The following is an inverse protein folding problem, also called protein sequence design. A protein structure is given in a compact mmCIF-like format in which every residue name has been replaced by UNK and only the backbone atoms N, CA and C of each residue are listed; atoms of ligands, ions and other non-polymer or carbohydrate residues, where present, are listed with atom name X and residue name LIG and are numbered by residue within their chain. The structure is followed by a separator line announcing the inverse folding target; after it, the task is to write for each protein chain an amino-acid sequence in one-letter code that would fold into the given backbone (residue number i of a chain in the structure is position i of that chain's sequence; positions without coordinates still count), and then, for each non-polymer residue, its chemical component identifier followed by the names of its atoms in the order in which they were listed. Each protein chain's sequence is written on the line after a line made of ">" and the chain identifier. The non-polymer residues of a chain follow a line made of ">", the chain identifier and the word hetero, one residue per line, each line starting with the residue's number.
data_IF_987252124407
#
_entry.id   IF_987252124407
#
_cell.length_a   1.000
_cell.length_b   1.000
_cell.length_c   1.000
_cell.angle_alpha   90.00
_cell.angle_beta   90.00
_cell.angle_gamma   90.00
#
_symmetry.space_group_name_H-M   'P 1'
#
loop_
_entity.id
_entity.type
_entity.pdbx_description
1 polymer ?
#
# COMPACT_ATOMS: atom_id res chain seq x y z
N UNK A 1 45.88 30.18 -8.83
CA UNK A 1 45.08 29.60 -7.39
C UNK A 1 43.36 30.41 -7.52
N UNK A 2 43.42 31.47 -7.46
CA UNK A 2 42.37 32.26 -7.07
C UNK A 2 40.96 31.68 -7.69
N UNK A 3 41.54 31.81 -9.33
CA UNK A 3 40.65 31.26 -10.19
C UNK A 3 40.28 29.88 -10.51
N UNK A 4 41.11 28.70 -10.24
CA UNK A 4 41.29 28.07 -9.82
C UNK A 4 39.82 27.33 -8.62
N UNK A 5 40.24 27.98 -7.12
CA UNK A 5 39.22 28.07 -6.39
C UNK A 5 37.79 28.59 -6.72
N UNK A 6 37.77 29.97 -7.81
CA UNK A 6 36.40 30.42 -7.93
C UNK A 6 35.52 29.43 -9.02
N UNK A 7 36.48 28.64 -9.91
CA UNK A 7 35.68 27.63 -10.88
C UNK A 7 35.32 26.44 -9.67
N UNK A 8 36.28 25.72 -8.63
CA UNK A 8 35.75 25.06 -8.39
C UNK A 8 34.51 25.06 -7.11
N UNK A 9 34.60 26.35 -6.52
CA UNK A 9 33.38 26.97 -5.83
C UNK A 9 31.91 26.55 -6.88
N UNK A 10 32.31 27.45 -7.73
CA UNK A 10 30.70 27.43 -8.71
C UNK A 10 30.22 25.63 -9.36
N UNK A 11 31.34 25.04 -9.42
CA UNK A 11 30.83 23.82 -9.73
C UNK A 11 30.41 22.63 -8.42
N UNK A 12 30.78 23.30 -7.64
CA UNK A 12 30.30 22.48 -6.45
C UNK A 12 28.48 23.28 -6.25
N UNK A 13 28.51 24.59 -6.20
CA UNK A 13 27.52 25.10 -6.41
C UNK A 13 26.44 24.70 -7.45
N UNK A 14 26.85 24.55 -8.57
CA UNK A 14 25.90 23.85 -9.76
C UNK A 14 25.53 22.14 -9.73
N UNK A 15 26.09 21.69 -8.90
CA UNK A 15 26.32 20.13 -8.36
C UNK A 15 25.18 19.96 -7.48
N UNK A 16 24.92 21.38 -6.12
CA UNK A 16 24.24 20.89 -5.05
C UNK A 16 22.97 21.70 -5.65
N UNK A 17 22.43 22.76 -6.59
CA UNK A 17 21.72 23.08 -7.52
C UNK A 17 21.15 21.73 -8.13
N UNK A 18 21.91 21.57 -8.83
CA UNK A 18 20.91 20.27 -9.62
C UNK A 18 20.82 19.19 -9.11
N UNK A 19 21.47 18.78 -8.01
CA UNK A 19 21.11 17.77 -7.12
C UNK A 19 19.15 18.08 -6.06
N UNK A 20 18.89 19.58 -6.03
CA UNK A 20 18.01 19.97 -5.24
C UNK A 20 16.98 20.19 -6.75
N UNK A 21 17.37 20.46 -7.53
CA UNK A 21 16.39 20.36 -8.73
C UNK A 21 15.73 18.78 -8.70
N UNK A 22 16.32 17.75 -8.95
CA UNK A 22 16.20 16.48 -9.14
C UNK A 22 15.66 16.02 -7.84
N UNK A 23 15.55 16.19 -6.72
CA UNK A 23 15.13 15.99 -5.48
C UNK A 23 13.14 16.51 -5.70
N UNK A 24 13.22 18.02 -5.96
CA UNK A 24 11.91 18.56 -6.02
C UNK A 24 11.08 17.60 -7.67
N UNK A 25 12.10 17.76 -8.34
CA UNK A 25 11.40 16.62 -9.62
C UNK A 25 11.05 15.21 -9.06
N UNK A 26 11.92 14.48 -8.31
CA UNK A 26 10.93 12.81 -7.95
C UNK A 26 10.24 13.20 -7.06
N UNK A 27 9.99 14.24 -5.96
CA UNK A 27 8.77 14.07 -5.35
C UNK A 27 7.16 14.37 -6.45
N UNK A 28 7.23 15.32 -7.19
CA UNK A 28 6.31 15.75 -8.14
C UNK A 28 6.33 14.26 -9.13
N UNK A 29 6.90 13.69 -9.38
CA UNK A 29 6.71 12.17 -10.28
C UNK A 29 6.34 11.23 -9.33
N UNK A 30 6.71 11.12 -7.94
CA UNK A 30 6.39 10.07 -7.46
C UNK A 30 4.62 10.15 -7.03
N UNK A 31 4.60 11.51 -6.84
CA UNK A 31 3.13 12.19 -6.19
C UNK A 31 2.35 12.23 -7.54
N UNK A 32 2.26 12.20 -8.80
CA UNK A 32 1.73 12.37 -9.58
C UNK A 32 1.59 10.48 -10.31
N UNK A 33 2.56 9.69 -10.43
CA UNK A 33 2.06 8.38 -10.27
C UNK A 33 1.17 7.77 -9.33
N UNK A 34 1.66 8.29 -8.36
CA UNK A 34 0.59 7.60 -7.01
C UNK A 34 -0.92 7.76 -7.31
N UNK A 35 -1.29 9.05 -7.51
CA UNK A 35 -2.49 9.74 -7.57
C UNK A 35 -2.75 9.47 -9.29
N UNK A 36 -2.41 9.33 -10.41
CA UNK A 36 -2.42 8.25 -11.80
C UNK A 36 -2.69 6.97 -12.00
N UNK A 37 -2.03 6.01 -11.11
CA UNK A 37 -1.88 4.70 -10.98
C UNK A 37 -2.74 4.41 -9.92
N UNK A 38 -2.94 4.58 -8.63
CA UNK A 38 -3.45 4.27 -7.42
C UNK A 38 -4.87 3.81 -7.66
N UNK A 39 -5.61 5.08 -8.37
CA UNK A 39 -6.80 4.72 -8.89
C UNK A 39 -7.22 3.72 -9.71
N UNK A 40 -6.08 3.38 -10.29
CA UNK A 40 -6.30 2.34 -11.56
C UNK A 40 -6.14 0.95 -11.18
N UNK A 41 -5.38 0.89 -10.09
CA UNK A 41 -5.29 -0.29 -9.37
C UNK A 41 -6.70 -0.68 -8.24
N UNK A 42 -6.97 0.85 -7.58
CA UNK A 42 -7.77 0.40 -6.24
C UNK A 42 -8.57 0.53 -6.58
N UNK A 43 -9.43 1.02 -8.00
CA UNK A 43 -10.92 1.48 -8.31
C UNK A 43 -11.28 2.41 -7.78
N UNK A 44 -10.62 3.13 -6.63
CA UNK A 44 -11.24 4.21 -5.90
C UNK A 44 -10.42 5.34 -5.99
N UNK A 45 -10.87 6.95 -5.77
CA UNK A 45 -9.86 7.90 -5.53
C UNK A 45 -8.52 7.77 -4.33
N UNK A 46 -7.21 8.19 -4.78
CA UNK A 46 -5.92 7.63 -3.80
C UNK A 46 -5.41 8.98 -4.29
N UNK A 47 -5.30 9.99 -3.02
CA UNK A 47 -4.23 10.65 -3.08
C UNK A 47 -2.99 11.13 -2.26
N UNK A 48 -2.52 11.76 -2.38
CA UNK A 48 -1.34 11.92 -1.82
C UNK A 48 -0.39 13.60 -1.36
N UNK A 49 -0.50 13.93 -0.17
CA UNK A 49 -0.29 15.48 0.28
C UNK A 49 1.15 15.66 -0.80
N UNK A 50 2.06 15.42 0.01
CA UNK A 50 3.44 15.46 -0.54
C UNK A 50 4.96 14.51 -0.16
N UNK A 51 5.84 13.92 -1.38
CA UNK A 51 6.75 13.45 -1.03
C UNK A 51 7.81 14.43 -1.02
N UNK A 52 8.73 13.63 -0.14
CA UNK A 52 9.99 14.22 0.67
C UNK A 52 11.08 12.95 0.15
N UNK A 53 12.13 13.35 -0.68
CA UNK A 53 13.04 12.12 -1.06
C UNK A 53 14.35 12.98 -0.99
N UNK A 54 15.29 12.13 -0.13
CA UNK A 54 16.50 13.02 -0.29
C UNK A 54 17.32 12.00 -1.10
N UNK A 55 18.02 12.43 -2.59
CA UNK A 55 18.72 11.49 -3.66
C UNK A 55 20.28 11.09 -2.91
N UNK A 56 20.17 11.70 -1.90
CA UNK A 56 21.96 11.88 -1.18
C UNK A 56 22.30 10.86 -0.24
N UNK A 57 20.64 10.53 0.63
CA UNK A 57 20.55 9.40 1.74
C UNK A 57 19.91 7.98 1.25
N UNK A 58 18.97 8.54 0.30
CA UNK A 58 18.04 7.14 0.03
C UNK A 58 17.06 7.17 0.66
N UNK A 59 16.55 8.41 1.37
CA UNK A 59 15.67 8.21 2.35
C UNK A 59 14.46 9.25 1.73
N UNK A 60 13.29 8.48 1.73
CA UNK A 60 11.86 9.12 1.51
C UNK A 60 11.02 9.00 2.32
N UNK A 61 9.89 9.55 2.29
CA UNK A 61 8.85 10.16 3.01
C UNK A 61 7.71 10.02 2.27
N UNK A 62 6.36 9.40 2.34
CA UNK A 62 5.32 9.77 1.89
C UNK A 62 4.59 10.59 2.70
N UNK A 63 3.90 11.79 2.81
CA UNK A 63 2.86 12.30 3.37
C UNK A 63 1.41 12.00 2.95
N UNK A 64 0.56 12.30 4.22
CA UNK A 64 -1.07 12.59 3.55
C UNK A 64 -1.75 11.26 2.77
N UNK A 65 -1.25 10.17 2.78
CA UNK A 65 -2.17 9.33 1.54
C UNK A 65 -3.37 9.31 2.23
N UNK A 66 -3.79 8.95 0.94
CA UNK A 66 -5.90 8.41 1.34
C UNK A 66 -5.94 7.70 0.26
N UNK A 67 -6.79 6.85 0.36
CA UNK A 67 -7.72 6.05 -0.60
C UNK A 67 -8.87 5.86 -0.20
N UNK A 68 -9.52 5.98 -0.65
CA UNK A 68 -11.03 6.25 -0.70
C UNK A 68 -11.56 4.86 -0.89
N UNK A 69 -13.17 5.09 -0.95
CA UNK A 69 -13.78 3.92 -0.64
C UNK A 69 -14.35 3.33 -2.09
N UNK A 70 -14.57 2.10 -2.12
CA UNK A 70 -15.45 1.75 -3.67
C UNK A 70 -16.85 1.91 -3.41
N UNK A 71 -17.07 2.64 -4.62
CA UNK A 71 -18.59 2.27 -4.73
C UNK A 71 -19.50 1.55 -3.61
N UNK A 72 -20.77 1.92 -2.93
CA UNK A 72 -21.34 0.83 -2.65
C UNK A 72 -21.05 0.78 -1.02
N UNK A 73 -20.30 1.41 -0.24
CA UNK A 73 -19.93 1.58 0.96
C UNK A 73 -19.70 3.31 1.36
N UNK A 74 -20.02 3.40 3.01
CA UNK A 74 -20.42 4.44 3.22
C UNK A 74 -19.40 5.45 4.01
N UNK A 75 -18.16 4.50 4.43
CA UNK A 75 -17.08 5.05 4.99
C UNK A 75 -16.31 6.05 4.29
N UNK A 76 -15.94 7.24 4.49
CA UNK A 76 -15.32 8.31 3.47
C UNK A 76 -13.82 7.79 3.04
N UNK A 77 -13.05 6.39 3.70
CA UNK A 77 -12.05 6.17 2.91
C UNK A 77 -11.74 5.18 3.43
N UNK A 78 -10.92 3.58 2.39
CA UNK A 78 -10.93 2.52 3.03
C UNK A 78 -9.31 2.47 3.84
N UNK A 79 -8.20 3.82 3.24
CA UNK A 79 -6.97 3.61 4.26
C UNK A 79 -6.63 5.36 3.96
N UNK A 80 -6.00 5.40 5.18
CA UNK A 80 -5.59 6.70 5.39
C UNK A 80 -4.08 6.67 6.12
N UNK A 81 -2.83 7.15 6.28
CA UNK A 81 -1.83 7.43 6.74
C UNK A 81 -1.07 9.07 6.59
N UNK A 82 -0.75 9.27 8.07
CA UNK A 82 0.30 10.39 7.85
C UNK A 82 1.30 10.58 7.14
N UNK A 83 1.96 9.71 7.62
CA UNK A 83 4.01 9.68 7.12
C UNK A 83 4.10 7.91 7.22
N UNK A 84 5.04 7.81 5.65
CA UNK A 84 5.10 6.88 5.51
C UNK A 84 6.71 7.10 5.47
N UNK A 85 7.96 5.94 5.94
CA UNK A 85 9.42 6.16 5.89
C UNK A 85 9.43 5.16 4.60
N UNK A 86 10.36 5.45 3.60
CA UNK A 86 11.35 4.18 2.86
C UNK A 86 12.73 4.68 3.35
N UNK A 87 13.43 3.61 3.32
CA UNK A 87 15.05 3.66 2.85
C UNK A 87 15.61 2.77 1.74
N UNK A 88 16.07 3.43 0.67
CA UNK A 88 16.27 2.52 -0.47
C UNK A 88 18.03 2.59 -0.38
N UNK A 89 18.23 1.48 -0.91
CA UNK A 89 20.09 1.41 -1.39
C UNK A 89 20.61 2.63 -2.60
N UNK A 90 20.80 3.31 -2.07
CA UNK A 90 20.99 4.24 -3.43
C UNK A 90 21.91 3.83 -4.50
N UNK A 91 22.93 2.58 -4.16
CA UNK A 91 23.33 2.17 -5.10
C UNK A 91 22.67 1.19 -6.70
N UNK A 92 21.38 0.55 -5.51
CA UNK A 92 20.88 -0.12 -6.51
C UNK A 92 19.49 0.36 -7.22
N UNK A 93 20.15 1.94 -6.76
CA UNK A 93 18.40 2.68 -7.73
C UNK A 93 19.26 3.24 -9.22
N UNK A 94 20.16 2.87 -9.85
CA UNK A 94 20.68 2.85 -11.04
C UNK A 94 20.93 1.65 -11.80
N UNK A 95 20.57 0.52 -11.09
CA UNK A 95 20.72 -0.88 -11.76
C UNK A 95 19.16 -1.36 -12.06
N UNK A 96 19.22 -2.61 -12.74
CA UNK A 96 17.43 -3.36 -13.11
C UNK A 96 16.91 -3.73 -11.80
N UNK A 97 17.54 -3.63 -10.72
CA UNK A 97 16.43 -3.46 -9.15
C UNK A 97 16.79 -2.97 -8.29
N UNK A 98 15.57 -2.46 -7.60
CA UNK A 98 15.63 -1.77 -6.91
C UNK A 98 15.72 -2.26 -5.25
N UNK A 99 16.87 -2.40 -4.66
CA UNK A 99 16.59 -2.52 -3.05
C UNK A 99 16.19 -1.36 -1.71
N UNK A 100 15.01 -1.74 -1.35
CA UNK A 100 14.28 -1.07 -0.30
C UNK A 100 14.69 -1.88 0.66
N UNK A 101 15.62 -1.13 1.50
CA UNK A 101 16.12 -1.28 2.84
C UNK A 101 14.89 -1.77 4.14
N UNK A 102 14.16 -0.22 3.96
CA UNK A 102 12.98 -0.31 4.61
C UNK A 102 11.84 0.28 4.74
N UNK A 103 10.46 0.09 4.89
CA UNK A 103 9.71 0.65 4.99
C UNK A 103 8.67 0.46 5.79
N UNK A 104 8.45 1.81 6.63
CA UNK A 104 7.73 1.77 7.98
C UNK A 104 6.35 2.96 7.66
N UNK A 105 5.36 2.30 7.98
CA UNK A 105 4.07 2.78 8.21
C UNK A 105 3.87 3.05 9.69
N UNK A 106 3.20 3.84 10.50
CA UNK A 106 3.12 4.51 11.97
C UNK A 106 1.98 4.76 12.00
N UNK A 107 0.61 4.43 12.93
CA UNK A 107 -0.29 5.03 12.99
C UNK A 107 -1.20 4.91 11.78
N UNK A 108 -1.38 3.67 10.63
CA UNK A 108 -2.06 4.13 9.63
C UNK A 108 -3.76 4.13 10.24
N UNK A 109 -4.53 4.68 10.04
CA UNK A 109 -6.18 4.34 9.80
C UNK A 109 -6.54 3.27 8.66
N UNK A 110 -7.67 2.03 9.08
CA UNK A 110 -7.34 1.07 8.10
C UNK A 110 -9.18 0.91 8.32
N UNK A 111 -10.00 1.41 7.10
CA UNK A 111 -11.71 1.35 7.69
C UNK A 111 -12.27 0.08 6.66
N UNK A 112 -12.86 -0.95 7.55
CA UNK A 112 -13.15 -2.38 7.02
C UNK A 112 -14.87 -2.16 7.05
N UNK A 113 -15.11 -2.11 5.85
CA UNK A 113 -16.69 -1.84 6.14
C UNK A 113 -16.83 -3.57 5.00
N UNK A 114 -17.89 -4.15 5.98
CA UNK A 114 -18.74 -5.56 5.54
C UNK A 114 -20.05 -4.66 4.47
N UNK A 115 -20.77 -5.42 3.48
CA UNK A 115 -22.09 -5.26 2.85
C UNK A 115 -22.49 -6.28 2.05
N UNK A 116 -23.53 -6.19 1.69
CA UNK A 116 -24.31 -7.27 0.84
C UNK A 116 -23.28 -7.89 0.06
N UNK A 117 -22.64 -6.97 -0.83
CA UNK A 117 -21.58 -7.47 -2.04
C UNK A 117 -19.97 -7.96 -1.32
N UNK A 118 -19.80 -8.38 0.03
CA UNK A 118 -18.55 -8.82 0.60
C UNK A 118 -18.12 -6.96 1.65
N UNK A 119 -16.68 -7.10 1.40
CA UNK A 119 -16.60 -6.03 2.10
C UNK A 119 -14.91 -5.26 0.90
N UNK A 120 -15.40 -3.91 1.82
CA UNK A 120 -14.45 -2.85 0.94
C UNK A 120 -12.83 -2.77 0.47
N UNK A 121 -12.40 -3.65 1.70
CA UNK A 121 -11.13 -4.04 0.83
C UNK A 121 -11.15 -5.18 0.57
N UNK A 122 -11.97 -6.14 0.12
CA UNK A 122 -11.71 -7.35 -1.03
C UNK A 122 -12.45 -6.54 -2.43
N UNK A 123 -13.07 -5.77 -2.39
CA UNK A 123 -13.65 -4.97 -3.57
C UNK A 123 -12.00 -4.67 -4.02
N UNK A 124 -11.25 -3.59 -3.03
CA UNK A 124 -10.00 -3.28 -4.18
C UNK A 124 -9.10 -4.00 -4.00
N UNK A 125 -8.81 -6.06 -3.49
CA UNK A 125 -8.67 -6.50 -3.80
C UNK A 125 -8.63 -7.08 -5.33
N UNK A 126 -10.06 -7.13 -5.33
CA UNK A 126 -10.57 -7.54 -7.13
C UNK A 126 -10.13 -6.59 -7.74
N UNK A 127 -10.38 -5.20 -7.33
CA UNK A 127 -9.96 -4.56 -8.74
C UNK A 127 -8.29 -4.41 -9.33
N UNK A 128 -7.39 -5.00 -7.92
CA UNK A 128 -5.83 -4.91 -8.04
C UNK A 128 -5.92 -6.26 -8.77
N UNK A 129 -6.94 -7.41 -8.88
CA UNK A 129 -6.29 -8.48 -9.78
C UNK A 129 -6.25 -8.70 -10.94
N UNK A 130 -7.64 -7.88 -11.18
CA UNK A 130 -8.12 -7.17 -12.24
C UNK A 130 -7.13 -5.93 -13.17
N UNK A 131 -6.79 -5.23 -12.37
CA UNK A 131 -5.57 -4.41 -13.12
C UNK A 131 -4.49 -5.31 -13.54
N UNK A 132 -3.33 -6.49 -12.63
CA UNK A 132 -2.94 -7.24 -12.69
C UNK A 132 -3.16 -7.74 -13.99
N UNK A 133 -4.36 -8.44 -14.38
CA UNK A 133 -4.07 -9.40 -15.64
C UNK A 133 -4.29 -8.47 -16.76
N UNK A 134 -5.09 -7.42 -16.47
CA UNK A 134 -5.07 -6.45 -17.61
C UNK A 134 -3.87 -6.14 -18.40
N UNK A 135 -3.19 -5.80 -17.15
CA UNK A 135 -1.40 -5.63 -17.14
C UNK A 135 -0.67 -6.30 -18.29
N UNK A 136 -0.94 -7.79 -17.57
CA UNK A 136 -0.31 -9.13 -18.53
C UNK A 136 -0.45 -8.91 -19.52
N UNK A 137 -1.64 -9.09 -19.49
CA UNK A 137 -2.98 -9.16 -21.57
C UNK A 137 -2.08 -8.30 -21.93
N UNK A 138 -1.63 -6.88 -22.15
CA UNK A 138 -1.20 -5.95 -23.10
C UNK A 138 0.33 -5.77 -23.16
N UNK A 139 1.26 -6.21 -21.76
CA UNK A 139 2.48 -6.81 -22.06
C UNK A 139 2.46 -8.05 -23.74
N UNK A 140 1.74 -9.25 -23.26
CA UNK A 140 2.26 -10.18 -23.95
C UNK A 140 1.55 -9.62 -25.69
N UNK A 141 1.09 -8.58 -26.22
CA UNK A 141 0.82 -8.08 -27.45
C UNK A 141 1.60 -6.88 -27.94
N UNK A 142 2.63 -6.22 -27.19
CA UNK A 142 3.37 -5.18 -27.33
C UNK A 142 4.98 -5.29 -27.46
N UNK A 143 4.86 -7.02 -27.79
CA UNK A 143 6.60 -7.76 -27.61
C UNK A 143 6.98 -7.59 -29.05
N UNK A 144 6.85 -6.83 -29.55
CA UNK A 144 7.91 -6.52 -31.25
C UNK A 144 8.86 -5.50 -30.86
N UNK A 145 9.39 -5.01 -30.21
CA UNK A 145 10.61 -4.27 -30.05
C UNK A 145 11.13 -4.26 -28.64
N UNK A 146 12.56 -4.54 -28.65
CA UNK A 146 12.81 -4.15 -27.23
C UNK A 146 13.71 -3.11 -27.09
N UNK A 147 12.87 -2.04 -26.42
CA UNK A 147 12.79 -0.98 -25.68
C UNK A 147 12.94 -0.65 -24.46
N UNK A 148 14.25 -1.02 -23.69
CA UNK A 148 13.77 -0.87 -21.91
C UNK A 148 12.72 0.06 -21.56
N UNK A 149 11.81 -0.46 -21.51
CA UNK A 149 10.55 0.36 -20.28
C UNK A 149 10.79 0.25 -19.16
N UNK A 150 11.29 1.89 -18.63
CA UNK A 150 11.57 1.83 -17.87
C UNK A 150 10.54 1.54 -16.48
N UNK A 151 9.09 1.10 -16.96
CA UNK A 151 7.93 0.52 -16.14
C UNK A 151 8.57 -0.92 -15.70
N UNK A 152 9.47 -1.85 -16.10
CA UNK A 152 9.71 -3.36 -15.77
C UNK A 152 10.85 -3.13 -14.79
N UNK A 153 11.31 -2.26 -13.77
CA UNK A 153 12.45 -2.28 -12.62
C UNK A 153 11.82 -2.98 -11.45
N UNK A 154 12.63 -3.54 -11.27
CA UNK A 154 12.03 -5.07 -10.22
C UNK A 154 12.38 -4.44 -8.74
N UNK A 155 11.72 -4.88 -7.79
CA UNK A 155 12.06 -4.45 -6.80
C UNK A 155 12.57 -5.88 -5.39
N UNK A 156 13.32 -5.22 -4.69
CA UNK A 156 13.10 -5.81 -3.68
C UNK A 156 13.04 -5.20 -2.11
N UNK A 157 12.00 -5.92 -1.11
CA UNK A 157 11.65 -4.82 0.13
C UNK A 157 12.29 -6.12 1.38
N UNK A 158 13.61 -5.61 1.63
CA UNK A 158 13.95 -6.16 3.08
C UNK A 158 13.17 -5.93 4.12
N UNK A 159 12.74 -4.85 4.73
CA UNK A 159 11.37 -5.03 5.70
C UNK A 159 10.19 -3.93 5.42
N UNK A 160 9.70 -4.39 5.77
CA UNK A 160 8.56 -3.95 6.03
C UNK A 160 7.70 -3.74 6.82
N UNK A 161 7.39 -3.08 7.27
CA UNK A 161 7.03 -2.33 9.15
C UNK A 161 5.86 -2.00 8.80
N UNK A 162 4.75 -2.37 9.24
CA UNK A 162 3.77 -1.79 9.78
C UNK A 162 2.68 -1.94 11.32
N UNK A 163 2.88 -0.59 11.99
CA UNK A 163 2.58 -0.72 13.42
C UNK A 163 1.68 0.04 13.78
N UNK A 164 1.01 0.07 14.52
CA UNK A 164 0.10 0.96 15.54
C UNK A 164 -1.07 1.59 14.93
N UNK A 165 -1.28 0.43 14.05
CA UNK A 165 -2.71 0.49 12.90
C UNK A 165 -3.61 0.35 13.16
N UNK A 166 -4.59 1.71 13.13
CA UNK A 166 -6.22 1.51 13.67
C UNK A 166 -6.97 1.06 12.82
N UNK A 167 -7.68 -0.38 13.06
CA UNK A 167 -8.86 -0.59 12.46
C UNK A 167 -9.95 -0.04 12.29
N UNK A 168 -10.91 0.68 12.04
CA UNK A 168 -12.13 0.95 12.43
C UNK A 168 -13.41 -0.35 11.39
N UNK A 169 -13.72 -0.76 12.19
CA UNK A 169 -14.78 -2.08 11.55
C UNK A 169 -16.16 -1.35 11.37
N UNK A 170 -16.59 -1.94 10.70
CA UNK A 170 -18.36 -1.11 10.11
C UNK A 170 -18.94 -1.98 9.24
N UNK A 171 -20.29 -1.60 9.55
CA UNK A 171 -20.94 -3.20 8.97
C UNK A 171 -22.26 -1.76 8.01
N UNK A 172 -22.57 -2.27 6.57
CA UNK A 172 -23.40 -0.93 5.58
C UNK A 172 -24.61 -0.94 6.73
N UNK A 173 -24.93 -1.72 7.68
CA UNK A 173 -26.14 -1.43 8.34
C UNK A 173 -25.98 -0.26 9.31
N UNK A 174 -24.72 -0.61 10.06
CA UNK A 174 -24.24 0.67 10.63
C UNK A 174 -24.26 2.45 10.07
N UNK A 175 -24.47 2.57 9.48
CA UNK A 175 -24.69 4.20 8.06
C UNK A 175 -23.28 4.80 8.56
N UNK A 176 -21.89 4.58 8.39
CA UNK A 176 -20.78 4.56 8.96
C UNK A 176 -20.20 4.88 10.26
N UNK A 177 -21.09 4.19 11.53
CA UNK A 177 -20.36 3.47 12.37
C UNK A 177 -19.91 2.62 12.26
N UNK A 178 -18.39 2.96 13.13
CA UNK A 178 -17.49 2.00 13.46
C UNK A 178 -16.71 1.53 14.71
N UNK A 179 -16.79 0.22 14.87
CA UNK A 179 -15.55 -0.10 16.17
C UNK A 179 -14.44 -0.18 16.12
N UNK A 180 -13.31 0.88 16.59
CA UNK A 180 -11.93 0.78 16.76
C UNK A 180 -11.20 -0.19 16.80
N UNK A 181 -10.40 -0.89 16.32
CA UNK A 181 -9.15 -1.74 17.06
C UNK A 181 -7.86 -1.42 16.69
N UNK A 182 -7.04 -1.95 17.70
CA UNK A 182 -5.36 -1.75 17.39
C UNK A 182 -5.57 -3.22 16.92
N UNK A 183 -4.85 -2.83 15.51
CA UNK A 183 -4.18 -4.39 14.58
C UNK A 183 -2.64 -4.57 15.40
N UNK A 184 -2.40 -5.84 15.17
CA UNK A 184 -1.40 -6.10 15.69
C UNK A 184 0.01 -5.63 15.03
N UNK A 185 1.08 -5.30 15.14
CA UNK A 185 2.22 -5.21 13.81
C UNK A 185 2.12 -6.02 13.18
N UNK A 186 2.20 -5.54 12.20
CA UNK A 186 2.38 -6.51 10.68
C UNK A 186 3.97 -6.43 10.15
N UNK A 187 5.00 -7.37 10.07
CA UNK A 187 6.55 -6.83 10.14
C UNK A 187 6.77 -8.39 8.34
N UNK A 188 6.45 -7.80 7.28
CA UNK A 188 7.25 -8.67 6.29
C UNK A 188 8.65 -8.85 6.18
N UNK A 189 9.19 -9.79 5.21
CA UNK A 189 10.90 -9.44 4.97
C UNK A 189 10.56 -9.99 4.11
N UNK A 190 11.87 -9.45 3.28
CA UNK A 190 12.54 -10.43 2.37
C UNK A 190 11.73 -9.85 0.72
N UNK A 191 10.82 -9.75 0.86
CA UNK A 191 9.88 -9.52 -0.40
C UNK A 191 10.82 -9.38 -1.56
N UNK A 192 10.75 -10.36 -2.68
CA UNK A 192 11.50 -10.53 -3.89
C UNK A 192 12.92 -10.87 -3.78
N UNK A 193 13.26 -10.97 -2.31
CA UNK A 193 14.44 -11.17 -2.10
C UNK A 193 15.43 -12.61 -3.16
N UNK A 194 14.57 -13.56 -3.11
CA UNK A 194 14.70 -14.98 -3.56
C UNK A 194 14.99 -15.31 -5.13
N UNK A 195 14.26 -13.99 -5.75
CA UNK A 195 14.46 -13.83 -7.53
C UNK A 195 15.04 -12.66 -7.86
N UNK A 196 15.40 -12.24 -9.09
CA UNK A 196 15.95 -10.97 -9.58
C UNK A 196 14.76 -10.02 -9.21
N UNK A 197 14.31 -9.81 -8.04
CA UNK A 197 13.43 -8.89 -7.20
C UNK A 197 11.78 -9.31 -7.94
N UNK A 198 10.75 -8.61 -7.55
CA UNK A 198 9.38 -9.02 -8.22
C UNK A 198 8.95 -7.53 -8.82
N UNK A 199 8.09 -7.66 -9.15
CA UNK A 199 7.33 -6.29 -10.09
C UNK A 199 6.32 -5.70 -8.92
N UNK A 200 6.40 -4.45 -9.19
CA UNK A 200 5.95 -3.27 -8.15
C UNK A 200 4.30 -3.69 -7.55
N UNK A 201 3.60 -3.95 -8.73
CA UNK A 201 2.72 -5.45 -8.64
C UNK A 201 2.68 -6.09 -7.67
N UNK A 202 3.25 -7.20 -7.70
CA UNK A 202 3.72 -8.25 -7.45
C UNK A 202 3.84 -8.03 -5.91
N UNK A 203 4.85 -6.90 -5.26
CA UNK A 203 4.98 -6.70 -4.04
C UNK A 203 4.00 -5.74 -3.00
N UNK A 204 3.11 -5.03 -4.42
CA UNK A 204 1.82 -4.15 -3.83
C UNK A 204 1.16 -5.34 -3.18
N UNK A 205 0.57 -6.01 -4.29
CA UNK A 205 -0.28 -7.65 -3.70
C UNK A 205 -0.12 -8.34 -2.48
N UNK A 206 1.64 -8.23 -2.00
CA UNK A 206 1.81 -9.59 -1.18
C UNK A 206 1.78 -8.56 0.22
N UNK A 207 2.03 -7.45 0.47
CA UNK A 207 1.82 -6.14 1.62
C UNK A 207 0.76 -6.06 1.58
N UNK A 208 -0.62 -5.88 0.77
CA UNK A 208 -1.95 -5.76 0.73
C UNK A 208 -2.50 -6.57 1.30
N UNK A 209 -2.15 -8.14 0.77
CA UNK A 209 -2.88 -9.53 1.59
C UNK A 209 -1.78 -9.93 2.95
N UNK A 210 -1.13 -9.01 3.62
CA UNK A 210 -0.88 -9.28 4.85
C UNK A 210 -1.35 -8.55 5.72
N UNK A 211 -1.92 -7.31 4.95
CA UNK A 211 -2.75 -6.56 5.59
C UNK A 211 -4.04 -6.52 6.11
N UNK A 212 -4.43 -7.38 4.61
CA UNK A 212 -5.78 -7.74 5.21
C UNK A 212 -6.45 -8.77 5.55
N UNK A 213 -5.73 -9.68 5.81
CA UNK A 213 -5.28 -11.21 7.08
C UNK A 213 -5.43 -10.90 7.91
N UNK A 214 -4.34 -9.77 8.61
CA UNK A 214 -4.30 -8.79 9.87
C UNK A 214 -5.72 -8.28 9.63
N UNK A 215 -6.49 -8.19 9.04
CA UNK A 215 -7.94 -6.94 9.47
C UNK A 215 -9.11 -8.16 9.87
N UNK A 216 -8.66 -9.13 8.87
CA UNK A 216 -9.73 -10.04 8.78
C UNK A 216 -10.04 -11.19 10.32
N UNK A 217 -8.78 -11.12 10.56
CA UNK A 217 -8.28 -11.84 11.96
C UNK A 217 -8.48 -10.80 13.32
N UNK A 218 -8.33 -10.07 12.86
CA UNK A 218 -8.96 -9.10 14.06
C UNK A 218 -10.30 -8.93 14.14
N UNK A 219 -11.27 -8.39 13.35
CA UNK A 219 -12.65 -8.63 12.96
C UNK A 219 -13.10 -10.20 13.61
N UNK A 220 -12.97 -10.97 13.09
CA UNK A 220 -13.16 -12.17 13.62
C UNK A 220 -12.75 -12.48 14.68
N UNK A 221 -11.95 -12.12 15.44
CA UNK A 221 -12.11 -11.86 16.83
C UNK A 221 -12.45 -11.37 17.95
N UNK A 222 -12.58 -9.99 17.34
CA UNK A 222 -13.59 -9.17 17.94
C UNK A 222 -15.28 -9.61 17.80
N UNK A 223 -15.48 -10.26 16.59
CA UNK A 223 -16.55 -11.08 16.55
C UNK A 223 -16.92 -11.67 17.24
N UNK A 224 -15.81 -13.03 17.30
CA UNK A 224 -15.89 -14.09 18.75
C UNK A 224 -15.94 -13.42 19.86
N UNK A 225 -15.27 -12.37 20.52
CA UNK A 225 -15.29 -11.61 21.90
C UNK A 225 -16.28 -11.23 21.80
N UNK A 226 -17.27 -10.39 21.12
CA UNK A 226 -18.61 -10.16 21.36
C UNK A 226 -19.93 -11.04 21.32
N UNK A 227 -19.41 -12.06 20.62
CA UNK A 227 -19.98 -13.73 20.63
C UNK A 227 -20.19 -14.29 22.16
N UNK A 228 -18.85 -14.48 22.76
CA UNK A 228 -18.40 -14.81 23.90
C UNK A 228 -19.05 -13.94 24.91
N UNK A 229 -18.95 -12.64 24.83
CA UNK A 229 -19.57 -11.46 25.26
C UNK A 229 -21.12 -11.24 25.19
N UNK A 230 -21.96 -11.74 24.11
CA UNK A 230 -23.49 -12.19 24.13
C UNK A 230 -23.76 -13.48 25.26
N UNK A 231 -23.45 -13.83 26.14
CA UNK A 231 -23.36 -14.28 27.36
C UNK A 231 -23.86 -12.66 28.50
N UNK A 232 -23.95 -12.02 28.13
CA UNK A 232 -24.84 -10.76 28.82
C UNK A 232 -25.33 -9.76 27.64
N UNK A 233 -25.09 -9.50 26.58
CA UNK A 233 -25.67 -8.35 25.56
C UNK A 233 -26.60 -8.72 24.63
N UNK A 234 -27.68 -8.46 24.19
CA UNK A 234 -28.48 -9.06 23.06
C UNK A 234 -28.35 -9.14 21.73
N UNK A 235 -29.47 -8.99 20.96
CA UNK A 235 -29.66 -9.08 19.64
C UNK A 235 -28.89 -8.24 18.05
N UNK A 236 -28.39 -7.35 18.73
CA UNK A 236 -27.54 -5.85 17.80
C UNK A 236 -25.89 -6.98 17.68
N UNK A 237 -25.31 -8.35 17.93
CA UNK A 237 -24.28 -8.82 18.52
C UNK A 237 -24.32 -9.91 17.65
N UNK A 238 -25.21 -10.15 17.12
CA UNK A 238 -25.67 -11.74 15.92
C UNK A 238 -25.58 -11.31 14.73
N UNK A 239 -25.91 -9.79 14.34
CA UNK A 239 -25.77 -9.31 13.32
C UNK A 239 -24.10 -9.27 13.04
N UNK A 240 -23.85 -8.72 13.53
CA UNK A 240 -22.44 -8.06 13.56
C UNK A 240 -21.44 -9.70 12.86
N UNK A 241 -21.18 -10.73 14.03
CA UNK A 241 -20.91 -12.09 14.40
C UNK A 241 -20.62 -12.87 12.92
N UNK A 242 -22.11 -13.02 12.61
CA UNK A 242 -22.70 -13.99 11.63
C UNK A 242 -21.84 -13.84 10.11
N UNK A 243 -22.48 -12.08 10.44
CA UNK A 243 -21.65 -11.41 8.80
C UNK A 243 -20.07 -10.94 8.49
N UNK A 244 -19.60 -10.49 9.90
CA UNK A 244 -18.13 -10.52 9.88
C UNK A 244 -17.40 -12.16 9.91
N UNK A 245 -17.93 -13.08 10.51
CA UNK A 245 -17.35 -14.35 10.17
C UNK A 245 -17.32 -15.03 8.50
N UNK A 246 -18.39 -14.59 8.26
CA UNK A 246 -18.55 -15.30 6.60
C UNK A 246 -17.93 -14.38 5.39
N UNK A 247 -17.66 -13.06 5.99
CA UNK A 247 -16.97 -11.94 5.17
C UNK A 247 -15.76 -12.74 5.03
N UNK A 248 -14.97 -12.67 6.40
CA UNK A 248 -14.40 -13.33 6.71
C UNK A 248 -13.61 -14.73 6.11
N UNK A 249 -14.49 -15.44 6.11
CA UNK A 249 -14.21 -16.84 5.36
C UNK A 249 -14.34 -17.18 3.88
N UNK A 250 -14.97 -15.47 3.43
CA UNK A 250 -14.88 -16.02 1.60
C UNK A 250 -13.69 -15.01 1.36
N UNK A 251 -13.08 -13.97 2.25
CA UNK A 251 -12.30 -12.92 1.73
C UNK A 251 -10.44 -13.67 2.11
N UNK A 252 -10.94 -14.67 2.89
CA UNK A 252 -9.87 -16.15 3.16
C UNK A 252 -9.75 -16.68 1.74
N UNK A 253 -10.87 -17.13 1.32
CA UNK A 253 -10.99 -18.14 0.65
C UNK A 253 -10.43 -17.81 -1.05
N UNK A 254 -10.98 -16.22 -1.20
CA UNK A 254 -10.26 -15.30 -2.13
C UNK A 254 -8.79 -14.91 -2.54
N UNK A 255 -8.47 -15.06 -1.53
CA UNK A 255 -7.18 -14.67 -0.85
C UNK A 255 -6.21 -16.36 -1.40
N UNK A 256 -6.60 -17.13 -0.76
CA UNK A 256 -6.01 -18.53 -1.28
C UNK A 256 -6.39 -19.26 -2.87
N UNK A 257 -7.42 -18.80 -3.18
CA UNK A 257 -7.68 -19.28 -4.66
C UNK A 257 -7.07 -18.23 -5.90
N UNK A 258 -6.69 -16.54 -5.34
CA UNK A 258 -6.20 -15.96 -6.27
C UNK A 258 -4.46 -15.51 -6.33
N UNK A 259 -3.97 -16.53 -5.62
CA UNK A 259 -2.24 -16.46 -5.55
C UNK A 259 -2.21 -17.82 -5.42
N UNK A 260 -2.78 -19.30 -5.36
CA UNK A 260 -2.78 -20.48 -5.42
C UNK A 260 -2.08 -21.31 -6.56
N UNK A 261 -1.80 -20.45 -7.40
CA UNK A 261 -1.13 -21.10 -8.49
C UNK A 261 0.19 -20.40 -9.05
#
# INVERSE_FOLDING_TARGET
>A
MKTLLKAGVIAVLLIVVALVMVGVYLNSVIKAGVEAVGPKITGTTVKLDAVDVSPFSGRGRLKGLVVGNPHGFHAESAFKLADAKVDVDLKSALSDKLIIEEIVIDGPEITYESGPSGSNLGKIQENAAAFGKSVASKEAAESKSPKKDPTQKKVQINHFILKNARLNASASMLKGKALTITLPNIHLRDIGKESDGVTVQKAVAEVFEAITTSVVQAVASSGKLLEQGIGAAGEAAQGLGSEAGKAGAKAVEGVKGLFGK
#
